data_IF_344278109235
#
_entry.id   IF_344278109235
#
_cell.length_a   1.000
_cell.length_b   1.000
_cell.length_c   1.000
_cell.angle_alpha   90.00
_cell.angle_beta   90.00
_cell.angle_gamma   90.00
#
_symmetry.space_group_name_H-M   'P 1'
#
loop_
_entity.id
_entity.type
_entity.pdbx_description
1 polymer ?
#
# COMPACT_ATOMS: atom_id res chain seq x y z
N UNK A 1 20.40 13.87 -0.40
CA UNK A 1 21.08 14.46 -1.44
C UNK A 1 21.47 13.79 -2.56
N UNK A 2 20.99 12.21 -2.69
CA UNK A 2 20.42 11.19 -3.45
C UNK A 2 19.51 10.54 -3.62
N UNK A 3 18.57 10.78 -2.68
CA UNK A 3 16.73 10.65 -2.20
C UNK A 3 16.36 11.79 -3.26
N UNK A 4 16.53 12.49 -3.05
CA UNK A 4 15.49 13.63 -3.86
C UNK A 4 15.16 13.78 -5.40
N UNK A 5 17.02 13.37 -5.98
CA UNK A 5 16.93 12.98 -7.56
C UNK A 5 16.61 11.95 -7.98
N UNK A 6 16.32 10.90 -7.21
CA UNK A 6 15.84 9.47 -7.81
C UNK A 6 14.49 9.17 -7.52
N UNK A 7 13.91 9.88 -6.26
CA UNK A 7 12.26 9.58 -6.52
C UNK A 7 11.27 9.89 -7.50
N UNK A 8 11.81 10.69 -8.22
CA UNK A 8 10.84 11.02 -9.10
C UNK A 8 10.96 10.02 -10.57
N UNK A 9 12.21 9.58 -10.83
CA UNK A 9 12.27 8.15 -11.58
C UNK A 9 11.76 6.99 -10.92
N UNK A 10 12.20 6.68 -9.38
CA UNK A 10 11.17 5.41 -8.88
C UNK A 10 9.90 5.14 -8.77
N UNK A 11 9.44 6.91 -8.59
CA UNK A 11 7.86 6.65 -8.53
C UNK A 11 7.33 6.40 -9.75
N UNK A 12 7.56 7.10 -11.11
CA UNK A 12 7.49 7.00 -12.49
C UNK A 12 7.26 5.46 -12.92
N UNK A 13 8.09 4.14 -12.08
CA UNK A 13 8.30 2.92 -12.70
C UNK A 13 6.88 2.52 -11.56
N UNK A 14 6.15 2.97 -10.64
CA UNK A 14 4.92 2.35 -9.83
C UNK A 14 3.98 1.53 -10.99
N UNK A 15 4.12 1.76 -12.03
CA UNK A 15 3.33 1.40 -13.20
C UNK A 15 3.77 0.00 -13.35
N UNK A 16 5.32 -0.02 -13.14
CA UNK A 16 5.72 -1.42 -13.65
C UNK A 16 5.34 -2.42 -12.67
N UNK A 17 4.73 -2.44 -11.71
CA UNK A 17 4.44 -3.09 -10.58
C UNK A 17 3.28 -3.60 -10.77
N UNK A 18 4.02 -5.35 -11.77
CA UNK A 18 2.64 -6.24 -12.16
C UNK A 18 2.36 -7.48 -11.36
N UNK A 19 3.16 -7.56 -10.33
CA UNK A 19 2.35 -8.53 -9.39
C UNK A 19 1.33 -7.93 -8.45
N UNK A 20 0.65 -8.75 -8.10
CA UNK A 20 -0.52 -8.21 -6.97
C UNK A 20 -0.16 -7.78 -5.71
N UNK A 21 -0.70 -6.19 -5.64
CA UNK A 21 -0.19 -5.38 -4.74
C UNK A 21 -0.79 -5.25 -3.55
N UNK A 22 -0.86 -4.41 -2.72
CA UNK A 22 -1.74 -4.16 -2.03
C UNK A 22 -0.88 -2.79 -0.96
N UNK A 23 -2.17 -1.76 -0.52
CA UNK A 23 -1.86 -0.92 0.87
C UNK A 23 -3.26 -0.87 1.73
N UNK A 24 -2.38 -0.91 2.81
CA UNK A 24 -3.62 -0.88 3.85
C UNK A 24 -3.24 0.46 4.62
N UNK A 25 -3.88 1.67 4.72
CA UNK A 25 -4.02 2.92 5.61
C UNK A 25 -5.10 3.22 6.39
N UNK A 26 -4.93 3.61 7.43
CA UNK A 26 -5.51 4.78 8.33
C UNK A 26 -5.73 6.03 8.00
N UNK A 27 -7.12 6.13 8.00
CA UNK A 27 -7.42 7.24 7.90
C UNK A 27 -7.35 8.48 8.48
N UNK A 28 -6.97 8.04 10.20
CA UNK A 28 -6.50 8.56 11.40
C UNK A 28 -5.08 9.50 11.38
N UNK A 29 -4.10 8.67 10.35
CA UNK A 29 -2.50 9.10 10.23
C UNK A 29 -2.46 10.73 10.15
N UNK A 30 -1.37 10.87 11.21
CA UNK A 30 -0.93 11.90 11.42
C UNK A 30 0.29 12.29 10.99
N UNK A 31 1.00 11.26 10.38
CA UNK A 31 2.41 10.84 9.88
C UNK A 31 2.55 11.64 8.76
N UNK A 32 1.50 10.41 7.92
CA UNK A 32 1.81 10.83 6.61
C UNK A 32 0.09 10.79 5.99
N UNK A 33 -0.37 11.91 5.05
CA UNK A 33 -1.69 12.21 4.74
C UNK A 33 -2.50 11.06 3.95
N UNK A 34 -3.22 10.41 4.16
CA UNK A 34 -3.67 9.60 3.01
C UNK A 34 -4.08 10.55 1.10
N UNK A 35 -4.30 11.58 1.18
CA UNK A 35 -4.46 11.89 -0.05
C UNK A 35 -3.27 11.90 -0.56
N UNK A 36 -2.29 12.41 -0.42
CA UNK A 36 -0.74 12.71 -0.79
C UNK A 36 0.24 10.73 -1.25
N UNK A 37 -0.15 10.25 -0.12
CA UNK A 37 0.82 8.83 -0.23
C UNK A 37 -0.37 7.68 -0.41
N UNK A 38 -1.50 7.81 -0.10
CA UNK A 38 -2.51 6.74 -0.71
C UNK A 38 -3.48 7.02 -1.63
N UNK A 39 -4.12 7.90 -1.83
CA UNK A 39 -5.05 7.32 -2.74
C UNK A 39 -4.32 8.10 -4.27
N UNK A 40 -3.16 8.66 -4.50
CA UNK A 40 -2.77 8.66 -5.33
C UNK A 40 -2.10 7.29 -5.88
N UNK A 41 -1.97 6.46 -5.93
CA UNK A 41 -1.75 4.64 -5.47
C UNK A 41 -2.68 3.92 -6.52
N UNK A 42 -4.10 4.40 -6.34
CA UNK A 42 -4.84 3.76 -6.97
C UNK A 42 -4.93 3.90 -8.39
N UNK A 43 -4.04 5.14 -8.49
CA UNK A 43 -4.04 5.14 -10.48
C UNK A 43 -2.77 5.23 -10.59
N UNK A 44 -1.82 5.15 -9.92
CA UNK A 44 -0.22 4.32 -10.58
C UNK A 44 -0.09 3.35 -10.14
N UNK A 45 -0.81 2.26 -9.23
CA UNK A 45 -0.61 0.88 -9.47
C UNK A 45 -1.99 -0.06 -9.97
N UNK A 46 -1.80 -0.36 -11.13
CA UNK A 46 -2.85 -1.54 -11.71
C UNK A 46 -3.93 -2.47 -10.67
N UNK A 47 -4.52 -2.33 -10.73
CA UNK A 47 -5.15 -3.38 -9.67
C UNK A 47 -4.69 -3.64 -8.27
N UNK A 48 -4.21 -2.33 -7.76
CA UNK A 48 -3.88 -2.20 -6.42
C UNK A 48 -5.39 -2.67 -5.45
N UNK A 49 -5.20 -3.24 -4.23
CA UNK A 49 -5.84 -3.34 -3.14
C UNK A 49 -5.95 -2.60 -2.34
N UNK A 50 -6.55 -1.74 -2.40
CA UNK A 50 -6.63 -0.25 -1.29
C UNK A 50 -7.47 -0.64 -0.16
N UNK A 51 -7.23 -0.48 1.23
CA UNK A 51 -8.27 -0.70 1.95
C UNK A 51 -8.08 0.46 3.10
N UNK A 52 -8.96 1.27 3.96
CA UNK A 52 -9.19 1.61 4.44
C UNK A 52 -9.93 2.04 5.70
N UNK A 53 -8.58 2.18 7.16
CA UNK A 53 -9.57 1.53 8.33
C UNK A 53 -9.69 3.13 8.40
N UNK A 54 -11.11 3.42 8.84
CA UNK A 54 -11.49 4.72 9.45
C UNK A 54 -11.28 4.88 11.14
N UNK A 55 -10.59 6.22 11.12
CA UNK A 55 -9.78 6.50 12.20
C UNK A 55 -8.80 5.89 12.59
N UNK A 56 -8.01 4.98 12.16
CA UNK A 56 -6.68 4.63 12.56
C UNK A 56 -5.33 5.39 12.00
N UNK A 57 -4.66 5.04 13.19
CA UNK A 57 -3.28 6.07 12.87
C UNK A 57 -2.61 5.23 12.10
N UNK A 58 -1.22 5.97 12.57
CA UNK A 58 -0.23 5.74 11.29
C UNK A 58 0.44 4.11 11.60
N UNK A 59 0.32 3.26 12.48
CA UNK A 59 0.78 2.15 12.81
C UNK A 59 -0.50 0.80 13.38
N UNK A 60 -0.86 0.85 12.30
CA UNK A 60 -2.06 -0.50 11.87
C UNK A 60 -1.34 -1.80 12.69
N UNK A 61 -0.11 -2.33 12.19
CA UNK A 61 0.15 -3.39 12.47
C UNK A 61 0.70 -3.59 13.85
N UNK A 62 0.64 -2.11 14.60
CA UNK A 62 0.53 -2.63 16.44
C UNK A 62 -0.79 -2.46 17.20
N UNK A 63 -2.21 -2.12 16.18
CA UNK A 63 -3.19 -1.59 16.38
C UNK A 63 -4.09 -2.64 16.51
N UNK A 64 -3.93 -2.96 15.34
CA UNK A 64 -4.90 -3.87 14.50
C UNK A 64 -4.28 -5.28 13.56
N UNK A 65 -3.18 -6.37 14.82
CA UNK A 65 -2.63 -6.67 14.02
C UNK A 65 -2.78 -8.35 13.48
N UNK A 66 -4.29 -8.59 13.79
CA UNK A 66 -5.47 -9.69 12.93
C UNK A 66 -5.59 -9.28 11.65
N UNK A 67 -6.55 -8.26 11.50
CA UNK A 67 -6.43 -6.97 10.08
C UNK A 67 -5.40 -6.94 9.63
N UNK A 68 -4.27 -6.71 9.37
CA UNK A 68 -3.09 -6.61 9.10
C UNK A 68 -1.99 -7.96 8.42
N UNK A 69 -2.64 -8.87 9.19
CA UNK A 69 -2.31 -10.51 8.86
C UNK A 69 -3.47 -10.63 7.73
N UNK A 70 -4.71 -10.70 8.25
CA UNK A 70 -5.48 -10.86 7.29
C UNK A 70 -5.52 -9.91 5.61
N UNK A 71 -5.01 -8.83 5.64
CA UNK A 71 -4.77 -8.13 4.74
C UNK A 71 -3.17 -8.87 3.90
N UNK A 72 -2.52 -9.13 4.78
CA UNK A 72 -1.25 -9.58 4.28
C UNK A 72 -1.59 -11.15 3.43
N UNK A 73 -2.41 -12.16 4.02
CA UNK A 73 -2.67 -13.20 3.50
C UNK A 73 -3.73 -13.64 2.54
N UNK A 74 -4.42 -12.25 1.94
CA UNK A 74 -5.38 -11.78 0.69
C UNK A 74 -4.50 -11.57 -0.02
N UNK A 75 -3.60 -10.78 -0.14
CA UNK A 75 -2.50 -10.39 -1.09
C UNK A 75 -1.90 -11.08 -1.18
N UNK A 76 -1.38 -12.03 -0.66
CA UNK A 76 -0.43 -13.26 -0.77
C UNK A 76 -0.49 -13.87 -1.89
N UNK A 77 -2.09 -14.93 -1.06
CA UNK A 77 -3.24 -15.61 -1.98
C UNK A 77 -3.15 -15.31 -3.57
N UNK A 78 -3.85 -14.28 -3.54
CA UNK A 78 -3.37 -13.42 -5.49
C UNK A 78 -1.97 -13.87 -5.73
N UNK A 79 -1.00 -13.20 -4.93
CA UNK A 79 0.49 -13.13 -5.70
C UNK A 79 0.81 -14.97 -5.92
N UNK A 80 0.32 -15.52 -5.16
CA UNK A 80 1.28 -17.33 -5.24
C UNK A 80 -0.03 -18.45 -5.86
N UNK A 81 -1.10 -17.52 -6.89
CA UNK A 81 -2.20 -18.48 -6.81
C UNK A 81 -1.82 -19.31 -7.87
N UNK A 82 -0.86 -19.01 -9.33
CA UNK A 82 -0.58 -19.63 -9.97
C UNK A 82 0.95 -20.39 -10.13
N UNK A 83 1.53 -20.48 -8.63
CA UNK A 83 2.91 -20.77 -8.30
C UNK A 83 2.04 -22.28 -7.99
N UNK A 84 0.95 -23.16 -8.13
CA UNK A 84 0.89 -24.29 -7.74
C UNK A 84 0.69 -25.22 -9.07
#
# INVERSE_FOLDING_TARGET
VAVERDLGQIERRYSDIAMPAGILFGTGDRVIGEAVHGEPMLDKISGLDFERIEGLGHMPQFVEPERVVAFIQRVAARGFANAR
#
